data_IF_198699439258
#
_entry.id   IF_198699439258
#
_cell.length_a   1.000
_cell.length_b   1.000
_cell.length_c   1.000
_cell.angle_alpha   90.00
_cell.angle_beta   90.00
_cell.angle_gamma   90.00
#
_symmetry.space_group_name_H-M   'P 1'
#
loop_
_entity.id
_entity.type
_entity.pdbx_description
1 polymer ?
#
# COMPACT_ATOMS: atom_id res chain seq x y z
N UNK A 1 37.05 -31.35 -38.23
CA UNK A 1 37.50 -31.13 -36.92
C UNK A 1 37.85 -29.80 -36.57
N UNK A 2 38.24 -29.25 -37.81
CA UNK A 2 38.93 -27.67 -37.06
C UNK A 2 37.90 -26.62 -37.10
N UNK A 3 37.23 -26.95 -37.93
CA UNK A 3 35.94 -25.64 -37.55
C UNK A 3 35.32 -25.42 -36.21
N UNK A 4 35.18 -26.08 -35.95
CA UNK A 4 34.29 -26.26 -34.27
C UNK A 4 35.08 -25.54 -33.20
N UNK A 5 36.32 -26.06 -33.02
CA UNK A 5 37.18 -25.28 -32.66
C UNK A 5 37.50 -23.82 -32.78
N UNK A 6 37.93 -23.11 -33.65
CA UNK A 6 37.46 -22.08 -33.91
C UNK A 6 36.45 -20.94 -33.97
N UNK A 7 35.01 -21.57 -34.48
CA UNK A 7 33.85 -21.29 -33.71
C UNK A 7 33.97 -21.02 -31.87
N UNK A 8 34.54 -21.74 -31.12
CA UNK A 8 34.60 -21.91 -29.55
C UNK A 8 35.66 -20.80 -29.22
N UNK A 9 36.81 -20.14 -30.30
CA UNK A 9 37.85 -20.01 -29.56
C UNK A 9 37.38 -18.06 -30.14
N UNK A 10 36.49 -18.02 -30.99
CA UNK A 10 35.44 -16.42 -31.61
C UNK A 10 34.67 -15.76 -30.21
N UNK A 11 33.99 -17.03 -29.90
CA UNK A 11 33.30 -16.94 -28.87
C UNK A 11 33.61 -16.20 -27.39
N UNK A 12 33.31 -15.11 -26.90
CA UNK A 12 32.96 -15.01 -25.36
C UNK A 12 32.62 -15.68 -24.55
N UNK A 13 32.71 -17.00 -24.78
CA UNK A 13 32.02 -17.96 -23.91
C UNK A 13 32.84 -18.63 -22.89
N UNK A 14 33.80 -18.12 -22.43
CA UNK A 14 34.96 -18.14 -21.16
C UNK A 14 35.69 -17.06 -20.77
N UNK A 15 34.40 -16.06 -20.43
CA UNK A 15 34.26 -15.20 -20.06
C UNK A 15 33.23 -15.10 -18.79
N UNK A 16 32.84 -16.15 -19.01
CA UNK A 16 30.94 -15.97 -17.85
C UNK A 16 31.33 -17.52 -17.29
N UNK A 17 32.12 -17.58 -17.11
CA UNK A 17 31.62 -18.85 -15.97
C UNK A 17 32.89 -18.64 -14.37
N UNK A 18 33.06 -17.42 -14.57
CA UNK A 18 33.72 -16.81 -13.23
C UNK A 18 32.77 -15.95 -12.50
N UNK A 19 31.62 -15.99 -12.91
CA UNK A 19 30.25 -15.17 -12.30
C UNK A 19 30.36 -15.68 -10.80
N UNK A 20 31.36 -15.69 -9.82
CA UNK A 20 31.30 -15.74 -8.69
C UNK A 20 29.73 -15.74 -8.24
N UNK A 21 29.63 -16.12 -6.69
CA UNK A 21 28.66 -16.49 -5.96
C UNK A 21 28.25 -14.76 -6.04
N UNK A 22 29.13 -14.01 -5.82
CA UNK A 22 28.95 -12.78 -5.74
C UNK A 22 27.82 -11.77 -6.94
N UNK A 23 28.29 -12.24 -7.62
CA UNK A 23 27.92 -11.56 -8.73
C UNK A 23 26.21 -12.27 -9.28
N UNK A 24 25.69 -13.21 -8.89
CA UNK A 24 24.53 -13.50 -8.58
C UNK A 24 24.10 -13.68 -7.31
N UNK A 25 24.52 -13.38 -6.51
CA UNK A 25 24.56 -12.58 -5.39
C UNK A 25 23.79 -11.03 -5.97
N UNK A 26 24.72 -10.28 -6.04
CA UNK A 26 24.75 -8.47 -6.58
C UNK A 26 23.42 -8.52 -7.83
N UNK A 27 23.14 -9.41 -8.66
CA UNK A 27 22.00 -9.75 -9.38
C UNK A 27 20.76 -9.89 -8.78
N UNK A 28 20.53 -10.87 -8.02
CA UNK A 28 19.71 -11.05 -6.84
C UNK A 28 18.83 -9.50 -6.18
N UNK A 29 20.17 -8.99 -5.59
CA UNK A 29 20.10 -8.00 -4.59
C UNK A 29 18.98 -6.85 -6.04
N UNK A 30 20.12 -6.87 -6.88
CA UNK A 30 19.54 -5.80 -7.63
C UNK A 30 18.25 -5.92 -7.95
N UNK A 31 17.53 -7.04 -8.52
CA UNK A 31 16.31 -7.43 -8.67
C UNK A 31 15.29 -7.21 -7.55
N UNK A 32 15.63 -7.64 -6.15
CA UNK A 32 14.76 -7.42 -5.17
C UNK A 32 15.03 -5.90 -4.47
N UNK A 33 15.71 -5.01 -5.21
CA UNK A 33 15.55 -4.04 -4.78
C UNK A 33 15.12 -2.83 -5.88
N UNK A 34 14.73 -3.47 -7.46
CA UNK A 34 14.09 -2.87 -8.19
C UNK A 34 12.07 -3.54 -7.88
N UNK A 35 12.13 -4.86 -7.20
CA UNK A 35 11.04 -5.47 -6.84
C UNK A 35 10.36 -4.17 -5.86
N UNK A 36 11.36 -4.12 -4.74
CA UNK A 36 10.71 -3.38 -3.62
C UNK A 36 10.72 -1.90 -3.82
N UNK A 37 11.62 -1.41 -4.85
CA UNK A 37 11.03 0.11 -5.10
C UNK A 37 9.44 0.29 -6.27
N UNK A 38 9.37 -0.79 -7.36
CA UNK A 38 8.47 -1.04 -7.80
C UNK A 38 6.97 -1.07 -6.66
N UNK A 39 7.00 -1.85 -5.65
CA UNK A 39 5.66 -2.55 -4.85
C UNK A 39 5.95 -1.09 -4.00
N UNK A 40 6.71 0.06 -3.55
CA UNK A 40 6.88 1.22 -3.08
C UNK A 40 5.91 2.28 -3.84
N UNK A 41 6.38 2.56 -5.04
CA UNK A 41 5.56 3.36 -6.20
C UNK A 41 3.86 2.87 -6.46
N UNK A 42 4.11 1.34 -6.27
CA UNK A 42 2.36 1.47 -6.14
C UNK A 42 1.91 1.86 -4.98
N UNK A 43 2.20 1.56 -4.06
CA UNK A 43 1.47 1.85 -2.92
C UNK A 43 1.22 3.36 -2.54
N UNK A 44 2.50 4.38 -3.00
CA UNK A 44 1.82 6.03 -3.14
C UNK A 44 1.16 6.22 -4.07
N UNK A 45 0.11 5.83 -4.63
CA UNK A 45 -1.03 6.25 -4.93
C UNK A 45 -2.45 6.64 -4.33
N UNK A 46 -2.52 7.71 -4.22
CA UNK A 46 -3.32 8.24 -3.84
C UNK A 46 -4.95 8.59 -5.01
N UNK A 47 -6.31 7.73 -4.61
CA UNK A 47 -7.37 7.44 -5.50
C UNK A 47 -8.30 8.75 -5.16
N UNK A 48 -8.91 9.52 -5.18
CA UNK A 48 -9.91 10.50 -5.27
C UNK A 48 -11.46 9.75 -5.94
N UNK A 49 -12.43 9.54 -5.01
CA UNK A 49 -13.95 8.94 -5.45
C UNK A 49 -14.38 9.98 -5.15
N UNK A 50 -15.33 10.32 -6.20
CA UNK A 50 -16.69 11.42 -5.91
C UNK A 50 -17.77 10.41 -5.92
N UNK A 51 -18.94 11.34 -4.94
CA UNK A 51 -20.16 10.87 -4.60
C UNK A 51 -20.99 11.25 -5.83
N UNK A 52 -21.86 10.87 -5.85
CA UNK A 52 -22.65 11.08 -7.04
C UNK A 52 -23.79 12.35 -7.03
N UNK A 53 -23.71 12.74 -5.10
CA UNK A 53 -24.43 13.94 -5.32
C UNK A 53 -23.32 14.75 -4.64
N UNK A 54 -24.26 15.94 -4.65
CA UNK A 54 -23.49 17.19 -3.09
C UNK A 54 -22.25 16.65 -2.18
N UNK A 55 -20.98 16.88 -2.50
CA UNK A 55 -20.56 16.69 -1.42
C UNK A 55 -20.32 17.48 0.20
N UNK A 56 -20.91 16.79 0.95
CA UNK A 56 -21.24 17.10 2.17
C UNK A 56 -19.79 17.15 2.84
N UNK A 57 -18.77 16.64 2.90
CA UNK A 57 -17.75 16.25 3.88
C UNK A 57 -16.47 15.86 2.67
N UNK A 58 -15.44 15.41 3.36
CA UNK A 58 -13.57 14.88 3.22
C UNK A 58 -13.63 13.78 4.08
N UNK A 59 -13.21 12.82 3.66
CA UNK A 59 -13.03 10.93 3.71
C UNK A 59 -11.21 11.09 3.54
N UNK A 60 -10.52 10.77 4.65
CA UNK A 60 -9.35 9.87 4.36
C UNK A 60 -9.16 8.63 4.66
N UNK A 61 -9.59 7.60 3.75
CA UNK A 61 -9.55 5.96 3.92
C UNK A 61 -7.88 5.38 3.76
N UNK A 62 -7.60 5.17 4.57
CA UNK A 62 -5.93 4.77 4.84
C UNK A 62 -6.17 3.37 4.97
N UNK A 63 -6.38 2.24 3.97
CA UNK A 63 -6.24 1.01 3.99
C UNK A 63 -5.37 0.07 2.97
N UNK A 64 -6.34 -0.96 2.21
CA UNK A 64 -5.92 -1.46 1.16
C UNK A 64 -6.37 -0.50 0.10
N UNK A 65 -5.31 -0.36 -1.25
CA UNK A 65 -5.41 0.17 -2.55
C UNK A 65 -7.32 -0.03 -3.06
N UNK A 66 -8.18 0.74 -3.07
CA UNK A 66 -9.48 0.99 -3.90
C UNK A 66 -9.29 0.10 -4.92
N UNK A 67 -10.27 -0.49 -5.29
CA UNK A 67 -10.67 -1.20 -6.51
C UNK A 67 -12.10 -1.38 -7.17
N UNK A 68 -12.60 -1.08 -7.96
CA UNK A 68 -13.74 -1.69 -8.64
C UNK A 68 -13.49 -3.32 -9.35
N UNK A 69 -13.09 -3.55 -9.18
CA UNK A 69 -12.62 -4.69 -9.92
C UNK A 69 -13.52 -5.59 -9.82
N UNK A 70 -13.95 -6.23 -10.28
CA UNK A 70 -15.35 -7.07 -9.38
C UNK A 70 -14.22 -8.48 -9.18
N UNK A 71 -13.72 -9.14 -10.13
CA UNK A 71 -12.66 -10.11 -10.02
C UNK A 71 -11.63 -10.19 -8.60
N UNK A 72 -11.08 -8.80 -8.18
CA UNK A 72 -10.45 -8.58 -7.18
C UNK A 72 -11.06 -8.44 -5.88
N UNK A 73 -12.29 -8.13 -6.12
CA UNK A 73 -13.36 -8.29 -4.79
C UNK A 73 -13.86 -9.43 -4.10
N UNK A 74 -13.39 -10.30 -5.02
CA UNK A 74 -13.90 -11.77 -4.62
C UNK A 74 -12.38 -12.48 -4.10
N UNK A 75 -11.28 -12.19 -4.68
CA UNK A 75 -10.21 -12.71 -4.05
C UNK A 75 -9.86 -12.73 -2.53
N UNK A 76 -10.18 -11.62 -2.03
CA UNK A 76 -9.48 -11.42 -0.38
C UNK A 76 -10.60 -10.51 0.24
N UNK A 77 -11.08 -10.80 1.31
CA UNK A 77 -12.00 -9.82 2.69
C UNK A 77 -11.78 -8.49 2.47
N UNK A 78 -10.65 -8.54 2.96
CA UNK A 78 -9.98 -6.61 2.95
C UNK A 78 -10.04 -6.19 1.86
N UNK A 79 -9.58 -6.96 0.47
CA UNK A 79 -10.18 -6.04 -0.68
C UNK A 79 -11.41 -5.62 -0.42
N UNK A 80 -12.81 -6.48 -0.20
CA UNK A 80 -13.56 -6.54 -0.73
C UNK A 80 -14.10 -5.43 0.53
N UNK A 81 -13.61 -5.45 1.73
CA UNK A 81 -14.04 -4.43 3.08
C UNK A 81 -13.51 -3.23 2.45
N UNK A 82 -12.30 -2.60 2.44
CA UNK A 82 -11.60 -1.36 1.82
C UNK A 82 -13.14 -0.91 0.25
N UNK A 83 -13.49 -1.62 -0.60
CA UNK A 83 -14.25 -1.09 -1.54
C UNK A 83 -15.82 -0.76 -0.73
N UNK A 84 -16.47 -1.55 0.46
CA UNK A 84 -17.59 -1.71 1.20
C UNK A 84 -17.62 -0.53 1.87
N UNK A 85 -16.69 -0.35 2.81
CA UNK A 85 -15.85 1.30 3.22
C UNK A 85 -16.12 2.31 2.38
N UNK A 86 -15.51 2.51 1.64
CA UNK A 86 -15.44 3.79 0.49
C UNK A 86 -16.56 3.81 -0.26
N UNK A 87 -17.64 2.95 -0.40
CA UNK A 87 -18.82 3.11 -1.15
C UNK A 87 -20.30 3.62 0.05
N UNK A 88 -20.02 3.13 1.39
CA UNK A 88 -20.69 3.57 2.38
C UNK A 88 -20.53 5.07 2.34
N UNK A 89 -19.22 5.91 2.82
CA UNK A 89 -18.65 7.24 2.94
C UNK A 89 -19.50 7.71 1.31
N UNK A 90 -19.13 7.35 -0.13
CA UNK A 90 -19.55 7.73 -1.07
C UNK A 90 -21.17 7.93 -0.76
N UNK A 91 -22.11 6.99 -0.50
CA UNK A 91 -23.06 6.41 -0.55
C UNK A 91 -24.12 8.16 0.65
N UNK A 92 -23.15 8.19 1.26
CA UNK A 92 -23.68 9.67 2.71
C UNK A 92 -23.22 10.63 1.95
N UNK A 93 -22.52 10.82 0.57
CA UNK A 93 -22.33 12.08 0.31
C UNK A 93 -21.04 12.89 0.51
N UNK A 94 -19.76 11.44 1.12
CA UNK A 94 -18.63 12.22 1.44
C UNK A 94 -17.27 11.95 0.37
N UNK A 95 -16.44 12.64 -0.22
CA UNK A 95 -15.62 12.71 -0.81
C UNK A 95 -14.33 11.83 -0.12
N UNK A 96 -14.21 11.12 -1.25
CA UNK A 96 -13.48 10.18 -0.38
C UNK A 96 -11.41 9.88 -0.79
N UNK A 97 -11.00 10.38 -0.67
CA UNK A 97 -9.42 9.94 -0.66
C UNK A 97 -9.34 8.73 -0.14
N UNK A 98 -8.99 7.96 -0.95
CA UNK A 98 -7.78 6.37 -0.49
C UNK A 98 -6.25 6.55 -0.34
N UNK A 99 -5.56 6.13 0.53
CA UNK A 99 -4.18 6.21 0.53
C UNK A 99 -4.16 4.59 0.64
N UNK A 100 -3.00 3.77 0.41
CA UNK A 100 -2.33 2.58 0.97
C UNK A 100 -1.69 2.77 2.33
N UNK A 101 -2.24 2.09 3.44
CA UNK A 101 -1.76 1.86 4.60
C UNK A 101 0.09 1.71 4.35
N UNK A 102 0.54 1.26 3.34
CA UNK A 102 1.98 1.32 3.01
C UNK A 102 2.61 2.30 2.87
N UNK A 103 1.64 3.69 2.41
CA UNK A 103 2.28 5.30 2.14
C UNK A 103 2.98 6.01 3.29
N UNK A 104 3.78 5.33 3.67
CA UNK A 104 4.38 6.28 4.81
C UNK A 104 4.68 7.77 4.69
N UNK A 105 4.77 8.05 3.53
CA UNK A 105 4.99 9.13 3.43
C UNK A 105 3.69 9.93 2.79
N UNK A 106 2.66 10.02 2.76
CA UNK A 106 1.11 10.68 2.49
C UNK A 106 1.06 11.68 3.56
N UNK A 107 1.16 12.82 3.15
CA UNK A 107 0.70 14.00 3.56
C UNK A 107 -0.41 14.56 3.49
N UNK A 108 -2.00 14.48 3.82
CA UNK A 108 -3.26 15.28 3.77
C UNK A 108 -2.88 16.82 2.89
N UNK A 109 -3.28 16.79 2.11
CA UNK A 109 -3.21 18.08 1.03
C UNK A 109 -4.62 19.01 1.53
N UNK A 110 -5.91 18.48 2.27
CA UNK A 110 -6.94 18.93 2.75
C UNK A 110 -6.89 18.80 4.05
N UNK A 111 -8.00 19.83 4.73
CA UNK A 111 -8.89 19.24 5.71
C UNK A 111 -9.95 18.21 5.55
N UNK A 112 -10.06 17.31 6.47
CA UNK A 112 -10.90 15.93 6.65
C UNK A 112 -11.83 16.41 7.87
N UNK A 113 -12.98 15.72 7.40
CA UNK A 113 -13.90 15.74 8.63
C UNK A 113 -13.31 13.76 9.44
N UNK A 114 -13.49 13.28 8.46
CA UNK A 114 -13.10 12.21 9.20
C UNK A 114 -11.59 11.50 8.32
N UNK A 115 -11.11 10.87 9.51
CA UNK A 115 -10.04 9.87 8.85
C UNK A 115 -10.02 7.99 9.35
N UNK A 116 -10.34 7.69 8.08
CA UNK A 116 -10.34 6.28 8.54
C UNK A 116 -9.33 5.43 8.49
N UNK A 117 -8.69 5.13 9.44
CA UNK A 117 -7.32 4.05 9.07
C UNK A 117 -7.28 2.72 9.92
N UNK A 118 -6.49 1.81 9.35
CA UNK A 118 -6.89 0.16 9.83
C UNK A 118 -5.65 0.50 11.63
N UNK A 119 -4.97 0.92 11.32
CA UNK A 119 -4.05 1.26 12.79
C UNK A 119 -2.79 2.07 12.49
N UNK A 120 -1.93 1.39 11.27
CA UNK A 120 -0.36 2.37 11.49
C UNK A 120 -0.11 3.39 11.21
N UNK A 121 -1.41 4.62 10.44
CA UNK A 121 -1.24 5.65 10.55
C UNK A 121 -1.85 6.71 10.91
N UNK A 122 -3.10 6.12 11.98
CA UNK A 122 -4.39 7.05 12.89
C UNK A 122 -3.44 7.98 13.58
N UNK A 123 -2.42 7.51 14.10
CA UNK A 123 -1.61 8.75 14.88
C UNK A 123 -0.64 9.71 14.22
N UNK A 124 -0.25 9.48 13.02
CA UNK A 124 0.56 10.72 12.26
C UNK A 124 -0.38 11.25 11.55
N UNK A 125 -2.19 11.05 11.53
CA UNK A 125 -2.86 11.95 10.88
C UNK A 125 -3.90 12.67 11.57
N UNK A 126 -4.04 11.87 12.83
CA UNK A 126 -4.37 13.00 13.89
C UNK A 126 -3.48 14.04 14.57
N UNK A 127 -2.65 13.95 14.58
CA UNK A 127 -1.57 14.98 14.97
C UNK A 127 -1.83 15.83 13.59
N UNK A 128 -1.66 15.49 12.00
CA UNK A 128 -1.60 16.40 10.78
C UNK A 128 -2.84 17.00 10.93
N UNK A 129 -4.45 15.59 11.52
CA UNK A 129 -5.50 16.62 11.11
C UNK A 129 -6.08 16.62 12.55
N UNK A 130 -5.89 17.57 13.33
CA UNK A 130 -6.26 17.74 14.85
C UNK A 130 -8.07 17.56 15.33
N UNK A 131 -8.36 18.31 13.97
CA UNK A 131 -9.95 18.41 14.39
C UNK A 131 -10.86 17.42 13.42
N UNK A 132 -10.52 16.40 12.84
CA UNK A 132 -11.07 15.58 12.00
C UNK A 132 -11.80 14.22 13.31
N UNK A 133 -13.00 13.57 12.79
CA UNK A 133 -13.19 12.19 13.63
C UNK A 133 -12.42 11.59 13.51
N UNK A 134 -12.02 10.43 13.85
CA UNK A 134 -10.77 9.45 14.13
C UNK A 134 -11.83 8.08 14.30
N UNK A 135 -11.89 7.38 13.54
CA UNK A 135 -12.46 5.97 13.27
C UNK A 135 -11.35 4.79 12.81
N UNK A 136 -11.17 3.89 13.60
CA UNK A 136 -10.55 2.45 13.16
C UNK A 136 -11.01 1.25 12.88
N UNK A 137 -10.49 0.46 12.54
CA UNK A 137 -11.33 -0.89 12.06
C UNK A 137 -10.34 -1.87 12.73
N UNK A 138 -10.54 -2.64 14.03
CA UNK A 138 -9.79 -3.56 13.82
C UNK A 138 -10.49 -5.18 13.55
N UNK A 139 -9.29 -5.36 12.45
CA UNK A 139 -9.87 -6.87 11.80
C UNK A 139 -9.52 -8.26 12.72
N UNK A 140 -9.13 -8.08 14.00
CA UNK A 140 -8.78 -8.95 14.56
C UNK A 140 -9.82 -9.45 16.22
N UNK A 141 -10.11 -10.75 16.14
CA UNK A 141 -11.11 -10.80 17.23
C UNK A 141 -11.26 -10.49 18.48
N UNK A 142 -9.78 -9.92 18.81
CA UNK A 142 -9.87 -9.36 20.17
C UNK A 142 -8.84 -8.48 20.67
N UNK A 143 -9.16 -7.24 20.27
CA UNK A 143 -8.40 -6.25 20.55
C UNK A 143 -7.33 -5.82 21.84
N UNK A 144 -8.20 -6.16 23.27
CA UNK A 144 -6.51 -6.41 23.87
C UNK A 144 -5.69 -7.45 23.93
N UNK A 145 -5.83 -8.37 23.15
CA UNK A 145 -4.95 -9.31 23.38
C UNK A 145 -4.17 -9.31 22.19
N UNK A 146 -4.68 -8.90 20.99
CA UNK A 146 -3.93 -9.01 20.15
C UNK A 146 -2.82 -7.55 19.49
N UNK A 147 -2.96 -6.88 20.20
CA UNK A 147 -2.17 -5.46 19.92
C UNK A 147 -2.38 -4.69 21.02
N UNK A 148 -1.77 -4.84 21.80
CA UNK A 148 -1.72 -3.74 22.77
C UNK A 148 -0.59 -2.47 22.90
N UNK A 149 0.14 -2.59 21.85
CA UNK A 149 1.08 -1.55 21.39
C UNK A 149 0.36 -0.53 20.85
N UNK A 150 -0.81 -0.81 19.78
CA UNK A 150 -2.40 -0.10 19.21
C UNK A 150 -3.17 0.23 20.23
N UNK A 151 -3.63 -0.21 20.97
CA UNK A 151 -4.17 -0.12 22.09
C UNK A 151 -3.49 1.27 22.51
N UNK A 152 -2.06 0.94 23.13
CA UNK A 152 -1.88 2.57 23.43
C UNK A 152 -1.48 3.50 22.75
N UNK A 153 -1.59 3.70 21.73
CA UNK A 153 -1.55 4.74 20.73
C UNK A 153 -3.67 5.79 20.51
N UNK A 154 -4.04 4.63 20.87
CA UNK A 154 -4.96 4.73 20.15
C UNK A 154 -6.11 5.61 21.62
N UNK A 155 -5.61 5.15 23.02
CA UNK A 155 -5.44 5.68 24.17
C UNK A 155 -4.80 7.38 24.38
N UNK A 156 -3.88 7.79 23.09
CA UNK A 156 -3.35 9.25 23.47
C UNK A 156 -4.24 10.05 22.30
N UNK A 157 -5.01 9.40 21.63
CA UNK A 157 -5.56 10.43 20.22
C UNK A 157 -6.51 11.24 21.01
#
# INVERSE_FOLDING_TARGET
>A
MIKLLEYLRRSKLLFNLSLSLTGLCIFNRQKRNLFKAKRKKRFKQVRTLIPRDKIRGYVLVCYIPYTDNPQKLRQHAVVWSSHAICRLFLDKGYLVDVVSNGDADFIPRRSYDIIFDNYWNLERFAKLQPKATKAVLFSESYQPFANQAERKRIECL
#
